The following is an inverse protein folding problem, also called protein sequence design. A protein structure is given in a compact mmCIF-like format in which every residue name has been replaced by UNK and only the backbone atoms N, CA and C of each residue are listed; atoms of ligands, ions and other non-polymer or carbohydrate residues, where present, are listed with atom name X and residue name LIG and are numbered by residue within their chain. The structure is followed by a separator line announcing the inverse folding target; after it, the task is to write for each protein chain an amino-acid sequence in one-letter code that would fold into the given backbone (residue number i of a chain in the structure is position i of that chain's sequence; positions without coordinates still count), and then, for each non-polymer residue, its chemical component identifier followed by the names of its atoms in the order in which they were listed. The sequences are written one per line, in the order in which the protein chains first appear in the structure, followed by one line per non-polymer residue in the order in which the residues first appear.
data_IF_446990065486
#
_entry.id   IF_446990065486
#
_cell.length_a   1.000
_cell.length_b   1.000
_cell.length_c   1.000
_cell.angle_alpha   90.00
_cell.angle_beta   90.00
_cell.angle_gamma   90.00
#
_symmetry.space_group_name_H-M   'P 1'
#
loop_
_entity.id
_entity.type
_entity.pdbx_description
1 polymer ?
#
# COMPACT_ATOMS: atom_id res chain seq x y z
N UNK A 1 30.53 6.11 -31.38
CA UNK A 1 29.63 4.50 -30.79
C UNK A 1 29.49 3.69 -31.97
N UNK A 2 29.45 2.15 -32.35
CA UNK A 2 29.33 1.37 -32.99
C UNK A 2 27.92 1.04 -32.73
N UNK A 3 27.34 1.11 -31.36
CA UNK A 3 25.49 0.55 -31.80
C UNK A 3 24.91 1.84 -31.80
N UNK A 4 23.94 1.84 -32.86
CA UNK A 4 22.30 2.85 -32.65
C UNK A 4 22.08 2.54 -31.26
N UNK A 5 21.77 3.52 -30.78
CA UNK A 5 21.35 3.02 -29.56
C UNK A 5 19.74 2.90 -29.37
N UNK A 6 19.00 2.13 -29.51
CA UNK A 6 17.64 0.92 -30.10
C UNK A 6 16.57 1.54 -29.14
N UNK A 7 17.17 3.01 -27.86
CA UNK A 7 16.07 2.77 -26.52
C UNK A 7 15.48 4.35 -26.83
N UNK A 8 16.02 4.87 -27.33
CA UNK A 8 15.76 6.75 -27.67
C UNK A 8 14.55 6.24 -28.94
N UNK A 9 13.50 7.28 -28.77
CA UNK A 9 12.02 7.18 -29.46
C UNK A 9 13.08 8.36 -30.28
N UNK A 10 12.56 8.72 -31.72
CA UNK A 10 12.34 10.01 -32.02
C UNK A 10 11.67 10.29 -31.98
N UNK A 11 10.33 10.40 -30.96
CA UNK A 11 9.23 10.72 -30.56
C UNK A 11 9.03 12.11 -29.72
N UNK A 12 8.63 12.90 -30.19
CA UNK A 12 8.20 14.03 -29.27
C UNK A 12 8.37 13.79 -27.41
N UNK A 13 8.95 14.57 -26.89
CA UNK A 13 9.12 14.31 -25.39
C UNK A 13 7.77 14.36 -24.98
N UNK A 14 7.14 15.18 -25.88
CA UNK A 14 5.15 15.59 -24.84
C UNK A 14 4.60 13.84 -25.48
N UNK A 15 4.95 12.78 -26.17
CA UNK A 15 4.35 12.20 -26.07
C UNK A 15 4.74 10.93 -24.81
N UNK A 16 5.69 11.32 -23.96
CA UNK A 16 5.76 10.64 -22.72
C UNK A 16 5.12 11.39 -21.06
N UNK A 17 4.38 12.54 -21.43
CA UNK A 17 4.27 13.19 -20.31
C UNK A 17 3.10 12.76 -19.57
N UNK A 18 2.37 11.80 -19.79
CA UNK A 18 1.46 11.17 -19.08
C UNK A 18 2.23 10.06 -17.78
N UNK A 19 3.31 9.71 -18.71
CA UNK A 19 4.27 8.67 -17.90
C UNK A 19 5.22 9.87 -16.94
N UNK A 20 5.30 10.90 -17.40
CA UNK A 20 6.51 11.83 -16.06
C UNK A 20 5.57 12.50 -14.84
N UNK A 21 3.99 12.26 -15.62
CA UNK A 21 3.46 12.79 -14.16
C UNK A 21 2.85 11.90 -13.46
N UNK A 22 2.90 10.46 -14.08
CA UNK A 22 2.78 9.33 -13.24
C UNK A 22 3.47 9.15 -12.35
N UNK A 23 4.77 10.20 -12.39
CA UNK A 23 6.30 9.77 -11.18
C UNK A 23 6.98 10.79 -11.05
N UNK A 24 6.22 12.11 -11.01
CA UNK A 24 6.32 13.86 -11.11
C UNK A 24 6.36 13.86 -9.24
N UNK A 25 5.66 13.27 -8.46
CA UNK A 25 5.37 13.09 -7.11
C UNK A 25 7.06 12.75 -6.85
N UNK A 26 7.30 11.65 -7.06
CA UNK A 26 8.71 10.95 -6.51
C UNK A 26 9.53 11.92 -6.96
N UNK A 27 9.91 12.65 -8.21
CA UNK A 27 11.29 13.11 -8.97
C UNK A 27 11.42 14.37 -8.21
N UNK A 28 10.39 14.64 -7.62
CA UNK A 28 10.72 15.99 -7.00
C UNK A 28 10.89 15.54 -5.05
N UNK A 29 11.25 14.06 -5.03
CA UNK A 29 11.71 13.94 -3.79
C UNK A 29 13.35 13.59 -3.64
N UNK A 30 14.02 13.16 -2.54
CA UNK A 30 15.12 12.37 -2.56
C UNK A 30 15.14 10.89 -2.26
N UNK A 31 14.12 10.35 -2.16
CA UNK A 31 13.73 8.87 -1.77
C UNK A 31 13.76 8.20 -3.43
N UNK A 32 14.37 6.97 -3.29
CA UNK A 32 14.22 5.81 -4.27
C UNK A 32 12.36 5.54 -3.92
N UNK A 33 11.65 5.15 -5.33
CA UNK A 33 10.35 5.06 -5.91
C UNK A 33 10.00 3.31 -4.82
N UNK A 34 11.14 3.12 -4.91
CA UNK A 34 10.37 1.84 -3.63
C UNK A 34 11.11 1.77 -2.53
N UNK A 35 11.12 1.97 -1.44
CA UNK A 35 12.10 1.97 -0.69
C UNK A 35 11.67 0.40 -0.26
N UNK A 36 12.70 -0.50 0.38
CA UNK A 36 12.78 -1.60 1.11
C UNK A 36 13.52 -1.37 2.66
N UNK A 37 13.20 -2.08 3.84
CA UNK A 37 13.31 -2.01 5.26
C UNK A 37 13.56 -3.12 5.28
N UNK A 38 14.72 -3.87 5.87
CA UNK A 38 14.58 -5.07 6.37
C UNK A 38 14.76 -5.44 7.84
N UNK A 39 14.22 -6.37 8.53
CA UNK A 39 13.81 -6.38 9.81
C UNK A 39 15.48 -6.41 10.33
N UNK A 40 16.81 -6.45 9.45
CA UNK A 40 18.16 -6.51 10.42
C UNK A 40 18.45 -4.97 10.62
N UNK A 41 17.71 -4.05 9.98
CA UNK A 41 18.31 -2.46 9.66
C UNK A 41 17.66 -2.02 11.20
N UNK A 42 16.22 -2.07 11.46
CA UNK A 42 16.05 -1.78 12.36
C UNK A 42 15.29 -0.40 12.32
N UNK A 43 14.94 -0.43 10.66
CA UNK A 43 14.39 1.32 10.39
C UNK A 43 13.58 1.30 11.22
N UNK A 44 12.89 2.88 12.12
CA UNK A 44 12.17 3.22 12.11
C UNK A 44 11.09 3.59 11.66
N UNK A 45 9.45 2.98 11.99
CA UNK A 45 8.28 3.00 11.55
C UNK A 45 7.84 4.60 11.33
N UNK A 46 7.92 5.90 10.42
CA UNK A 46 7.46 6.88 10.23
C UNK A 46 6.24 6.91 11.27
N UNK A 47 5.76 8.02 11.66
CA UNK A 47 4.76 7.92 12.34
C UNK A 47 3.52 8.20 11.61
N UNK A 48 2.35 7.46 12.02
CA UNK A 48 1.55 7.24 11.31
C UNK A 48 0.06 7.40 12.12
N UNK A 49 -0.51 7.58 13.33
CA UNK A 49 -1.27 7.75 14.10
C UNK A 49 -2.49 8.44 13.59
N UNK A 50 -1.87 9.21 12.97
CA UNK A 50 -2.81 10.87 13.06
C UNK A 50 -3.27 10.27 11.21
N UNK A 51 -3.36 9.21 10.28
CA UNK A 51 -3.39 9.02 9.27
C UNK A 51 -5.12 8.47 8.98
N UNK A 52 -5.49 8.79 7.73
CA UNK A 52 -6.79 7.60 7.54
C UNK A 52 -6.11 6.45 6.85
N UNK A 53 -5.90 5.51 7.29
CA UNK A 53 -5.62 4.48 6.98
C UNK A 53 -6.74 3.26 6.28
N UNK A 54 -6.41 2.89 5.96
CA UNK A 54 -6.98 1.22 5.21
C UNK A 54 -5.79 -0.12 5.04
N UNK A 55 -6.63 -0.85 6.03
CA UNK A 55 -5.47 -2.54 6.25
C UNK A 55 -6.26 -3.40 4.96
N UNK A 56 -5.42 -3.50 4.24
CA UNK A 56 -5.42 -4.65 3.26
C UNK A 56 -4.69 -6.27 3.54
N UNK A 57 -5.56 -7.75 3.67
CA UNK A 57 -4.84 -8.70 4.78
C UNK A 57 -4.96 -9.63 2.85
N UNK A 58 -3.51 -9.89 2.54
CA UNK A 58 -3.52 -10.87 1.16
C UNK A 58 -3.44 -12.74 1.76
N UNK A 59 -2.48 -12.86 0.84
CA UNK A 59 -1.87 -14.54 1.60
C UNK A 59 -1.10 -14.50 2.30
N UNK A 60 -1.53 -14.77 3.44
CA UNK A 60 -0.59 -15.10 4.81
C UNK A 60 -1.12 -16.01 6.13
N UNK A 61 -0.21 -16.77 6.61
CA UNK A 61 -0.58 -17.61 7.73
C UNK A 61 -1.78 -16.91 8.57
N UNK A 62 -2.80 -17.68 9.00
CA UNK A 62 -3.76 -17.29 9.69
C UNK A 62 -3.73 -16.50 10.97
N UNK A 63 -2.52 -16.98 11.84
CA UNK A 63 -2.28 -16.01 13.27
C UNK A 63 -1.76 -14.96 12.43
N UNK A 64 -0.76 -14.46 11.65
CA UNK A 64 -0.60 -13.39 11.26
C UNK A 64 -1.49 -12.32 10.43
N UNK A 65 -2.50 -13.13 9.86
CA UNK A 65 -3.97 -12.68 9.47
C UNK A 65 -4.26 -11.75 10.47
N UNK A 66 -4.65 -12.76 11.48
CA UNK A 66 -5.35 -12.27 13.11
C UNK A 66 -4.57 -10.86 13.30
N UNK A 67 -3.32 -11.32 13.61
CA UNK A 67 -2.44 -9.82 14.22
C UNK A 67 -2.78 -8.97 12.99
N UNK A 68 -2.53 -9.05 11.79
CA UNK A 68 -3.05 -7.85 11.47
C UNK A 68 -4.57 -7.35 11.30
N UNK A 69 -5.50 -8.26 11.60
CA UNK A 69 -6.87 -7.48 11.46
C UNK A 69 -6.74 -7.33 13.29
N UNK A 70 -6.29 -7.44 14.15
CA UNK A 70 -6.26 -6.97 15.30
C UNK A 70 -5.18 -5.74 15.53
N UNK A 71 -4.59 -5.06 14.63
CA UNK A 71 -4.04 -4.16 14.86
C UNK A 71 -4.86 -3.18 13.82
N UNK A 72 -5.15 -3.20 12.66
CA UNK A 72 -6.59 -2.26 12.46
C UNK A 72 -7.93 -2.19 12.99
N UNK A 73 -7.97 -2.85 13.92
CA UNK A 73 -8.72 -2.81 15.00
C UNK A 73 -8.81 -1.88 15.89
N UNK A 74 -7.67 -2.03 16.49
CA UNK A 74 -6.86 -0.94 17.25
C UNK A 74 -6.67 0.89 16.94
N UNK A 75 -6.49 0.50 15.49
CA UNK A 75 -6.55 1.76 14.77
C UNK A 75 -8.05 2.32 13.99
N UNK A 76 -9.17 1.77 14.54
CA UNK A 76 -10.21 2.02 13.77
C UNK A 76 -10.14 1.94 12.49
N UNK A 77 -9.05 1.20 11.82
CA UNK A 77 -9.36 1.24 10.08
C UNK A 77 -10.12 0.02 9.56
N UNK A 78 -10.37 0.70 8.32
CA UNK A 78 -11.42 -0.41 7.81
C UNK A 78 -10.19 -1.52 7.28
N UNK A 79 -11.06 -2.97 7.12
CA UNK A 79 -10.10 -4.40 6.51
C UNK A 79 -10.49 -4.53 5.21
N UNK A 80 -9.47 -4.67 4.55
CA UNK A 80 -9.95 -5.53 3.27
C UNK A 80 -9.49 -6.89 3.24
N UNK A 81 -10.29 -7.76 3.88
CA UNK A 81 -9.65 -9.13 3.59
C UNK A 81 -9.52 -10.04 2.61
N UNK A 82 -8.82 -10.16 1.80
CA UNK A 82 -8.93 -10.98 0.68
C UNK A 82 -9.08 -12.59 1.12
N UNK A 83 -10.30 -13.12 -0.15
CA UNK A 83 -10.73 -14.45 -0.17
C UNK A 83 -9.83 -15.48 0.72
N UNK A 84 -8.12 -15.38 0.66
CA UNK A 84 -7.37 -16.42 0.46
C UNK A 84 -6.67 -16.12 1.96
N UNK A 85 -6.92 -15.20 2.65
CA UNK A 85 -6.60 -14.94 3.90
C UNK A 85 -7.34 -15.66 5.01
N UNK A 86 -8.16 -16.31 4.86
CA UNK A 86 -9.01 -16.76 5.65
C UNK A 86 -9.81 -16.04 7.05
N UNK A 87 -9.85 -14.82 6.62
CA UNK A 87 -10.44 -14.06 7.24
C UNK A 87 -11.94 -13.57 6.80
N UNK A 88 -12.80 -12.79 8.24
CA UNK A 88 -13.72 -12.21 7.24
C UNK A 88 -13.31 -10.36 7.89
N UNK A 89 -14.40 -9.96 7.42
CA UNK A 89 -14.49 -8.38 8.25
C UNK A 89 -16.03 -7.64 7.77
N UNK A 90 -16.17 -6.34 8.88
CA UNK A 90 -17.52 -5.87 8.21
C UNK A 90 -17.48 -5.11 6.98
N UNK A 91 -16.07 -5.75 5.89
CA UNK A 91 -15.99 -4.80 4.82
C UNK A 91 -15.79 -6.02 4.07
N UNK A 92 -16.52 -7.16 3.84
CA UNK A 92 -16.75 -7.96 3.24
C UNK A 92 -17.32 -7.87 2.12
N UNK A 93 -17.47 -8.77 0.88
CA UNK A 93 -17.78 -8.56 -0.15
C UNK A 93 -17.38 -7.19 -0.95
N UNK A 94 -16.44 -7.03 -0.68
CA UNK A 94 -15.36 -5.50 -1.14
C UNK A 94 -15.30 -5.81 -2.75
N UNK A 95 -14.88 -6.57 -3.16
CA UNK A 95 -14.43 -6.88 -4.74
C UNK A 95 -16.10 -6.23 -5.36
N UNK A 96 -17.66 -6.63 -4.96
CA UNK A 96 -18.75 -6.32 -5.21
C UNK A 96 -19.04 -4.68 -5.23
N UNK A 97 -18.72 -4.46 -3.89
CA UNK A 97 -18.80 -2.60 -3.84
C UNK A 97 -17.89 -1.55 -4.35
N UNK A 98 -17.05 -2.08 -4.70
CA UNK A 98 -15.45 -1.42 -5.19
C UNK A 98 -16.10 -0.70 -6.76
N UNK A 99 -17.09 -1.88 -7.22
CA UNK A 99 -17.52 -1.37 -9.12
C UNK A 99 -18.11 -0.08 -8.53
N UNK A 100 -19.20 0.10 -7.64
CA UNK A 100 -20.25 0.86 -7.22
C UNK A 100 -18.97 2.74 -6.80
N UNK A 101 -19.32 3.49 -7.86
CA UNK A 101 -18.37 4.59 -7.45
C UNK A 101 -18.65 5.30 -5.94
N UNK A 102 -19.96 5.33 -6.12
CA UNK A 102 -20.61 6.04 -4.93
C UNK A 102 -20.29 5.67 -3.62
N UNK A 103 -20.01 3.96 -3.19
CA UNK A 103 -19.07 3.12 -1.78
C UNK A 103 -18.20 2.82 -2.32
N UNK A 104 -17.25 3.08 -3.66
CA UNK A 104 -15.57 3.61 -3.72
C UNK A 104 -14.74 4.62 -3.12
N UNK A 105 -16.01 6.21 -3.12
CA UNK A 105 -15.21 6.75 -2.87
C UNK A 105 -15.36 7.09 -0.77
N UNK A 106 -15.97 6.54 -0.46
CA UNK A 106 -16.12 6.01 0.85
C UNK A 106 -14.09 6.19 1.44
N UNK A 107 -13.13 5.35 0.56
CA UNK A 107 -12.02 5.21 0.87
C UNK A 107 -11.18 6.44 0.06
N UNK A 108 -12.12 7.09 -0.42
CA UNK A 108 -10.91 8.36 -1.13
C UNK A 108 -9.95 9.25 -0.51
N UNK A 109 -10.78 9.03 1.29
CA UNK A 109 -10.04 9.87 2.02
C UNK A 109 -8.86 8.65 2.61
N UNK A 110 -8.61 7.92 2.09
CA UNK A 110 -7.44 7.21 2.60
C UNK A 110 -5.91 7.87 2.49
N UNK A 111 -5.12 7.81 3.32
CA UNK A 111 -3.59 8.85 2.99
C UNK A 111 -2.84 7.44 3.38
N UNK A 112 -3.15 6.62 3.30
CA UNK A 112 -2.04 4.90 4.12
C UNK A 112 -2.79 4.17 3.47
N UNK A 113 -2.59 3.13 2.73
CA UNK A 113 -2.61 1.69 2.72
C UNK A 113 -1.66 1.09 3.03
N UNK A 114 -2.27 -0.30 3.84
CA UNK A 114 -0.92 -0.78 4.96
C UNK A 114 -1.52 -2.52 4.07
N UNK A 115 -1.16 -3.13 3.25
CA UNK A 115 -1.06 -4.47 3.07
C UNK A 115 -0.17 -5.36 3.09
N UNK A 116 -0.92 -6.40 4.43
CA UNK A 116 -0.01 -7.11 4.96
C UNK A 116 0.09 -8.50 4.14
N UNK A 117 0.97 -9.51 4.26
CA UNK A 117 0.58 -10.43 2.89
C UNK A 117 0.85 -10.31 1.69
N UNK A 118 0.94 -11.46 0.90
CA UNK A 118 1.27 -11.55 -0.54
C UNK A 118 0.16 -11.59 -1.44
N UNK A 119 -0.16 -11.42 -2.45
CA UNK A 119 -1.04 -11.45 -3.38
C UNK A 119 -2.24 -11.36 -3.39
N UNK A 120 -3.23 -10.25 -3.86
CA UNK A 120 -4.41 -9.92 -3.90
C UNK A 120 -5.28 -10.51 -4.57
N UNK A 121 -6.21 -11.50 -5.17
CA UNK A 121 -6.86 -12.00 -5.98
C UNK A 121 -8.23 -11.42 -6.31
N UNK A 122 -8.69 -10.39 -5.73
CA UNK A 122 -9.74 -9.47 -6.20
C UNK A 122 -8.75 -8.14 -6.93
N UNK A 123 -9.27 -8.09 -8.70
CA UNK A 123 -9.52 -7.49 -9.29
C UNK A 123 -9.38 -5.73 -9.06
N UNK A 124 -10.64 -6.14 -8.41
CA UNK A 124 -11.02 -4.42 -8.27
C UNK A 124 -10.56 -3.84 -7.10
N UNK A 125 -10.11 -4.65 -6.16
CA UNK A 125 -8.71 -4.18 -5.01
C UNK A 125 -7.58 -3.45 -5.22
N UNK A 126 -7.28 -4.37 -6.49
CA UNK A 126 -5.96 -3.99 -7.20
C UNK A 126 -5.98 -2.97 -7.87
N UNK A 127 -6.97 -3.14 -9.02
CA UNK A 127 -7.18 -1.61 -9.46
C UNK A 127 -7.71 -0.19 -8.83
N UNK A 128 -8.02 -0.73 -7.54
CA UNK A 128 -8.20 0.50 -6.83
C UNK A 128 -6.82 1.23 -5.65
N UNK A 129 -6.29 0.04 -5.47
CA UNK A 129 -4.64 0.51 -4.91
C UNK A 129 -4.06 1.16 -6.09
N UNK A 130 -4.17 0.47 -7.26
CA UNK A 130 -3.24 1.73 -8.21
C UNK A 130 -3.96 2.22 -8.61
N UNK A 131 -5.16 2.49 -8.46
CA UNK A 131 -5.92 4.73 -8.64
C UNK A 131 -5.37 5.53 -7.64
N UNK A 132 -5.61 4.76 -6.38
CA UNK A 132 -5.25 5.65 -5.59
C UNK A 132 -3.51 5.97 -5.30
N UNK A 133 -2.88 5.20 -5.53
CA UNK A 133 -1.00 5.18 -5.36
C UNK A 133 -0.40 6.03 -6.83
N UNK A 134 -1.32 5.88 -7.43
CA UNK A 134 -0.95 6.54 -8.51
C UNK A 134 -1.14 7.52 -8.53
N UNK A 135 -2.35 7.98 -8.24
CA UNK A 135 -2.95 9.63 -8.14
C UNK A 135 -1.70 10.54 -7.22
N UNK A 136 -1.52 9.70 -5.89
CA UNK A 136 -0.47 10.25 -4.87
C UNK A 136 1.11 10.96 -5.58
N UNK A 137 1.04 10.76 -6.98
CA UNK A 137 2.31 11.25 -7.43
C UNK A 137 2.02 12.58 -8.30
N UNK A 138 0.94 12.91 -8.04
CA UNK A 138 0.21 14.23 -8.61
C UNK A 138 -0.36 15.65 -7.66
N UNK A 139 -1.18 15.20 -6.93
CA UNK A 139 -2.23 15.65 -6.21
C UNK A 139 -2.65 15.36 -4.71
N UNK A 140 -2.66 13.97 -4.69
CA UNK A 140 -2.60 13.22 -3.28
C UNK A 140 -1.66 12.73 -2.47
N UNK A 141 -1.28 12.65 -1.09
CA UNK A 141 -0.17 12.21 -0.68
C UNK A 141 -0.66 10.91 -0.37
N UNK A 142 -1.02 9.73 -0.93
CA UNK A 142 -1.84 8.34 -0.09
C UNK A 142 -0.43 7.71 -0.81
N UNK A 143 0.40 6.58 0.55
CA UNK A 143 1.43 6.15 0.60
C UNK A 143 1.32 4.61 0.79
N UNK A 144 1.58 3.78 0.25
CA UNK A 144 1.76 2.10 0.68
C UNK A 144 2.74 1.61 0.98
N UNK A 145 2.37 0.58 2.16
CA UNK A 145 3.30 0.03 2.64
C UNK A 145 2.69 -1.63 2.91
N UNK A 146 4.20 -2.40 2.32
CA UNK A 146 4.02 -3.67 2.31
C UNK A 146 4.71 -4.36 3.02
N UNK A 147 3.81 -5.38 4.08
CA UNK A 147 4.63 -5.98 5.40
C UNK A 147 4.11 -7.18 4.63
N UNK A 148 5.60 -8.33 4.37
CA UNK A 148 5.76 -9.71 4.00
C UNK A 148 7.17 -10.07 4.50
N UNK A 149 7.32 -11.05 4.67
CA UNK A 149 8.48 -11.68 5.61
C UNK A 149 9.38 -12.19 4.42
N UNK A 150 8.59 -12.34 3.12
CA UNK A 150 9.32 -12.60 2.01
C UNK A 150 9.79 -11.36 1.21
N UNK A 151 11.38 -11.32 0.41
CA UNK A 151 11.92 -10.22 -0.37
C UNK A 151 11.45 -10.34 -1.53
N UNK A 152 10.56 -11.27 -2.20
CA UNK A 152 9.91 -11.47 -3.12
C UNK A 152 9.27 -9.94 -3.77
N UNK A 153 9.26 -9.17 -4.95
CA UNK A 153 8.30 -8.08 -5.30
C UNK A 153 7.53 -8.26 -5.20
N UNK A 154 6.16 -8.25 -4.49
CA UNK A 154 5.04 -7.88 -4.55
C UNK A 154 4.23 -6.85 -4.85
N UNK A 155 4.49 -6.55 -6.02
CA UNK A 155 4.23 -5.27 -6.42
C UNK A 155 4.08 -5.10 -8.24
N UNK A 156 3.22 -5.86 -8.68
CA UNK A 156 2.30 -5.68 -10.19
C UNK A 156 2.41 -4.64 -10.74
N UNK A 157 2.27 -3.41 -10.46
CA UNK A 157 1.55 -2.26 -11.01
C UNK A 157 2.85 -1.32 -10.57
N UNK A 158 3.74 -1.45 -10.18
CA UNK A 158 4.93 -1.08 -9.88
C UNK A 158 4.48 0.04 -9.14
N UNK A 159 3.85 0.22 -8.15
CA UNK A 159 3.44 1.28 -7.43
C UNK A 159 4.88 2.33 -6.78
N UNK A 160 4.93 3.14 -6.39
CA UNK A 160 5.72 3.84 -5.13
C UNK A 160 5.39 3.05 -3.78
N UNK A 161 6.36 2.71 -2.83
CA UNK A 161 5.94 1.63 -2.30
C UNK A 161 7.22 1.81 -1.27
N UNK A 162 6.63 1.22 0.16
CA UNK A 162 7.07 0.85 1.53
C UNK A 162 7.07 -0.55 1.55
N UNK A 163 8.02 -1.31 1.09
CA UNK A 163 8.45 -2.97 1.98
C UNK A 163 9.08 -3.00 3.17
N UNK A 164 8.09 -3.26 4.33
CA UNK A 164 9.17 -4.15 5.13
C UNK A 164 9.01 -5.29 4.80
N UNK A 165 10.64 -5.94 5.09
CA UNK A 165 10.65 -7.03 4.97
C UNK A 165 11.02 -8.03 6.25
N UNK A 166 9.71 -8.07 6.94
CA UNK A 166 9.57 -8.67 8.45
C UNK A 166 8.13 -9.61 8.63
N UNK A 167 8.07 -10.46 9.47
CA UNK A 167 6.52 -11.27 9.62
C UNK A 167 6.01 -10.23 10.11
N UNK A 168 4.03 -9.67 9.73
CA UNK A 168 3.36 -8.92 10.02
C UNK A 168 3.15 -8.99 11.54
N UNK A 169 3.30 -10.08 12.30
CA UNK A 169 3.44 -10.25 13.75
C UNK A 169 4.34 -9.18 14.76
N UNK A 170 5.80 -9.32 13.91
CA UNK A 170 6.84 -8.60 14.49
C UNK A 170 6.43 -7.65 14.06
N UNK A 171 6.06 -7.37 13.11
CA UNK A 171 6.16 -5.46 12.51
C UNK A 171 5.44 -4.82 13.37
N UNK A 172 3.66 -5.17 13.88
CA UNK A 172 2.95 -4.67 14.19
C UNK A 172 3.39 -4.98 16.24
N UNK A 173 4.39 -5.66 16.01
CA UNK A 173 4.50 -5.43 17.96
C UNK A 173 5.76 -4.62 18.15
N UNK A 174 5.97 -3.78 17.10
CA UNK A 174 6.90 -2.65 17.02
C UNK A 174 6.33 -1.25 17.24
N UNK A 175 4.73 -0.98 17.15
CA UNK A 175 3.73 -0.37 16.85
C UNK A 175 2.96 -0.22 18.38
N UNK A 176 4.09 1.43 19.18
CA UNK A 176 3.37 1.85 20.27
C UNK A 176 2.14 2.44 20.15
N UNK A 177 0.86 1.75 20.97
CA UNK A 177 0.09 2.37 20.90
C UNK A 177 -0.11 3.65 21.82
N UNK A 178 -0.05 4.61 21.83
CA UNK A 178 0.13 5.54 22.79
C UNK A 178 -1.58 5.69 23.07
N UNK A 179 -2.23 5.35 24.11
CA UNK A 179 -3.26 5.39 24.49
C UNK A 179 -3.91 7.16 24.28
N UNK A 180 -4.58 7.12 23.50
CA UNK A 180 -5.29 8.55 23.42
C UNK A 180 -6.38 8.62 24.48
N UNK A 181 -5.79 9.43 25.43
CA UNK A 181 -6.38 9.98 26.73
C UNK A 181 -7.09 11.30 26.12
N UNK A 182 -8.91 10.30 26.15
CA UNK A 182 -9.66 11.57 25.94
C UNK A 182 -10.87 10.34 26.34
N UNK A 183 -11.15 10.26 28.08
CA UNK A 183 -11.47 10.91 28.76
C UNK A 183 -12.24 12.68 28.41
N UNK A 184 -13.77 12.35 27.92
CA UNK A 184 -14.81 13.16 28.35
C UNK A 184 -15.98 12.68 27.51
#
# INVERSE_FOLDING_TARGET
CAFPEPLYSNGAKADYQTYLDSVAGWRKGSGTYTQRFSHLSQANIPPFSDKKGLVVIGSLPLEQAKSAQAFAQKMGWPVLADPQSGLSSDWAHYDVWLQLPEFANELESCELIIQFGSRIISKRLNQWIDKQVSQSQQDKDVQYWYISPRMDRNNQNHLAQMHWVEPPKTWVSRISFEKSIFAG
#
